data_IF_126954702919
#
_entry.id   IF_126954702919
#
_cell.length_a   1.000
_cell.length_b   1.000
_cell.length_c   1.000
_cell.angle_alpha   90.00
_cell.angle_beta   90.00
_cell.angle_gamma   90.00
#
_symmetry.space_group_name_H-M   'P 1'
#
loop_
_entity.id
_entity.type
_entity.pdbx_description
1 polymer ?
#
# COMPACT_ATOMS: atom_id res chain seq x y z
N UNK A 1 5.63 22.59 -18.44
CA UNK A 1 5.85 21.62 -18.48
C UNK A 1 5.77 20.72 -17.11
N UNK A 2 5.97 19.50 -17.15
CA UNK A 2 5.50 18.55 -15.97
C UNK A 2 7.47 19.15 -14.93
N UNK A 3 7.99 19.01 -15.84
CA UNK A 3 9.45 19.52 -15.45
C UNK A 3 9.88 20.37 -14.34
N UNK A 4 8.83 21.56 -14.94
CA UNK A 4 8.90 22.85 -13.95
C UNK A 4 7.87 22.56 -12.86
N UNK A 5 7.41 22.14 -13.14
CA UNK A 5 6.45 21.99 -12.08
C UNK A 5 6.79 20.77 -10.75
N UNK A 6 7.95 19.89 -11.37
CA UNK A 6 8.76 18.81 -10.49
C UNK A 6 9.64 19.75 -9.45
N UNK A 7 10.15 20.78 -9.79
CA UNK A 7 11.26 21.54 -9.54
C UNK A 7 10.61 22.67 -8.45
N UNK A 8 9.67 23.05 -8.59
CA UNK A 8 8.45 23.46 -7.36
C UNK A 8 8.05 22.91 -6.04
N UNK A 9 8.06 21.49 -6.44
CA UNK A 9 7.42 21.06 -5.52
C UNK A 9 8.23 20.82 -4.00
N UNK A 10 7.30 20.47 -2.98
CA UNK A 10 7.83 20.38 -1.24
C UNK A 10 7.99 19.16 -0.93
N UNK A 11 9.57 19.09 -0.23
CA UNK A 11 9.45 18.22 0.00
C UNK A 11 8.51 16.80 0.39
N UNK A 12 7.48 17.13 0.99
CA UNK A 12 6.29 16.43 1.44
C UNK A 12 5.82 16.21 -0.09
N UNK A 13 5.56 17.08 -0.98
CA UNK A 13 4.75 16.72 -2.43
C UNK A 13 5.99 15.50 -2.82
N UNK A 14 7.33 15.51 -3.14
CA UNK A 14 7.77 14.53 -3.81
C UNK A 14 7.92 13.66 -3.44
N UNK A 15 7.56 13.57 -1.92
CA UNK A 15 7.24 12.40 -1.39
C UNK A 15 6.22 11.25 -1.62
N UNK A 16 5.11 11.71 -1.41
CA UNK A 16 3.94 11.83 -1.96
C UNK A 16 3.82 11.28 -3.42
N UNK A 17 4.00 11.59 -4.29
CA UNK A 17 4.47 11.67 -5.66
C UNK A 17 5.50 9.89 -6.26
N UNK A 18 6.64 10.22 -4.76
CA UNK A 18 7.76 9.15 -5.11
C UNK A 18 6.38 7.52 -4.59
N UNK A 19 5.43 7.99 -3.27
CA UNK A 19 4.77 6.91 -2.72
C UNK A 19 4.02 6.46 -4.00
N UNK A 20 3.61 7.16 -4.94
CA UNK A 20 2.28 6.74 -5.82
C UNK A 20 2.80 6.22 -6.74
N UNK A 21 3.79 6.62 -7.37
CA UNK A 21 4.76 6.17 -8.39
C UNK A 21 5.49 4.06 -7.78
N UNK A 22 5.80 3.96 -6.72
CA UNK A 22 5.57 2.99 -6.00
C UNK A 22 4.51 1.97 -5.90
N UNK A 23 3.04 2.51 -5.04
CA UNK A 23 2.32 2.04 -5.07
C UNK A 23 1.11 1.44 -6.57
N UNK A 24 1.37 2.46 -7.24
CA UNK A 24 0.29 2.73 -8.11
C UNK A 24 -0.91 3.29 -8.19
N UNK A 25 -1.47 3.45 -6.91
CA UNK A 25 -2.63 4.31 -6.54
C UNK A 25 -2.49 4.08 -4.76
N UNK A 26 -3.47 5.07 -3.96
CA UNK A 26 -3.57 5.31 -2.86
C UNK A 26 -4.70 6.12 -2.60
N UNK A 27 -5.64 5.51 -1.34
CA UNK A 27 -6.48 6.88 -0.67
C UNK A 27 -5.53 7.65 0.13
N UNK A 28 -6.41 9.24 -0.30
CA UNK A 28 -5.46 10.33 0.87
C UNK A 28 -5.16 9.95 2.34
N UNK A 29 -6.57 9.63 2.86
CA UNK A 29 -5.93 8.54 4.35
C UNK A 29 -4.66 7.83 4.01
N UNK A 30 -4.28 6.74 3.44
CA UNK A 30 -3.06 5.93 3.31
C UNK A 30 -2.31 6.74 3.24
N UNK A 31 -2.22 8.16 1.97
CA UNK A 31 -0.83 8.91 2.21
C UNK A 31 -0.62 9.14 2.77
N UNK A 32 -1.79 10.26 3.70
CA UNK A 32 -1.41 10.72 5.16
C UNK A 32 -1.37 10.25 6.30
N UNK A 33 -1.42 8.94 6.51
CA UNK A 33 -0.85 7.98 7.61
C UNK A 33 1.15 7.79 7.11
N UNK A 34 1.35 7.20 5.56
CA UNK A 34 2.76 7.39 5.71
C UNK A 34 2.92 8.57 5.91
N UNK A 35 2.96 10.12 5.56
CA UNK A 35 3.60 11.39 5.77
C UNK A 35 3.47 11.50 6.73
N UNK A 36 2.31 11.04 7.89
CA UNK A 36 2.49 11.98 9.45
C UNK A 36 4.16 10.59 9.93
N UNK A 37 4.17 9.61 9.43
CA UNK A 37 5.12 9.01 10.32
C UNK A 37 6.57 9.62 9.33
N UNK A 38 6.26 9.99 8.58
CA UNK A 38 7.88 10.04 7.12
C UNK A 38 8.39 11.66 8.22
N UNK A 39 7.47 12.29 8.20
CA UNK A 39 7.90 13.67 8.36
C UNK A 39 7.49 14.34 10.08
N UNK A 40 7.44 13.15 10.83
CA UNK A 40 6.96 12.89 12.11
C UNK A 40 6.26 14.16 12.92
N UNK A 41 5.13 14.67 11.81
CA UNK A 41 3.56 15.26 12.21
C UNK A 41 3.51 15.05 13.61
N UNK A 42 2.79 15.62 14.30
CA UNK A 42 2.30 15.25 16.05
C UNK A 42 0.69 14.92 15.98
N UNK A 43 0.12 14.93 14.58
CA UNK A 43 -1.29 14.16 14.50
C UNK A 43 -1.60 14.06 13.39
N UNK A 44 -2.22 12.75 13.19
CA UNK A 44 -2.72 12.65 12.11
C UNK A 44 -3.25 13.52 11.01
N UNK A 45 -4.11 14.21 12.20
CA UNK A 45 -5.42 15.38 11.72
C UNK A 45 -4.38 16.25 10.86
N UNK A 46 -3.34 16.64 11.06
CA UNK A 46 -2.42 17.63 10.47
C UNK A 46 -2.11 16.59 9.49
N UNK A 47 -1.59 15.63 9.39
CA UNK A 47 -0.71 14.87 7.99
C UNK A 47 -2.31 14.90 7.07
N UNK A 48 -3.11 14.71 7.41
CA UNK A 48 -4.64 14.79 6.61
C UNK A 48 -4.64 15.70 5.95
N UNK A 49 -4.59 17.08 7.30
CA UNK A 49 -4.40 18.48 6.38
C UNK A 49 -3.73 18.58 5.10
N UNK A 50 -2.59 18.61 5.15
CA UNK A 50 -1.78 18.25 4.81
C UNK A 50 -1.50 17.38 3.24
N UNK A 51 -1.82 16.46 3.46
CA UNK A 51 -1.80 15.52 2.22
C UNK A 51 -3.21 16.38 1.53
N UNK A 52 -3.78 16.51 2.17
CA UNK A 52 -5.00 16.83 1.49
C UNK A 52 -4.56 18.70 0.32
N UNK A 53 -3.93 19.48 0.88
CA UNK A 53 -3.40 20.31 -0.05
C UNK A 53 -2.57 19.88 -0.89
N UNK A 54 -1.87 19.00 -0.72
CA UNK A 54 -0.55 18.71 -1.82
C UNK A 54 -1.27 17.92 -3.20
N UNK A 55 -1.58 17.23 -3.10
CA UNK A 55 -2.98 16.63 -3.81
C UNK A 55 -3.86 17.13 -4.52
N UNK A 56 -4.32 18.12 -3.83
CA UNK A 56 -4.88 19.27 -5.07
C UNK A 56 -4.14 20.05 -5.68
N UNK A 57 -2.87 20.39 -5.11
CA UNK A 57 -2.44 21.54 -5.91
C UNK A 57 -1.36 20.61 -6.81
N UNK A 58 -0.88 18.98 -6.56
CA UNK A 58 -0.17 18.46 -7.64
C UNK A 58 -1.71 18.10 -9.30
N UNK A 59 -2.53 17.89 -8.56
CA UNK A 59 -3.74 17.92 -9.35
C UNK A 59 -3.91 18.71 -10.44
N UNK A 60 -3.71 20.18 -9.62
CA UNK A 60 -4.26 21.41 -10.68
C UNK A 60 -2.62 21.24 -11.37
N UNK A 61 -1.94 21.07 -11.17
CA UNK A 61 -0.69 20.87 -11.79
C UNK A 61 -0.69 19.43 -12.87
N UNK A 62 -1.71 19.15 -12.74
CA UNK A 62 -1.60 17.67 -13.61
C UNK A 62 -0.61 16.70 -13.82
N UNK A 63 -0.14 16.36 -11.93
CA UNK A 63 0.61 15.55 -12.26
C UNK A 63 0.14 14.27 -11.69
N UNK A 64 -0.99 14.24 -10.84
CA UNK A 64 -1.99 13.38 -10.10
C UNK A 64 -3.34 13.43 -10.73
N UNK A 65 -4.41 12.50 -10.41
CA UNK A 65 -5.52 12.37 -10.91
C UNK A 65 -6.18 11.65 -9.24
N UNK A 66 -8.16 12.13 -9.37
CA UNK A 66 -8.41 11.81 -8.32
C UNK A 66 -9.82 11.54 -8.90
N UNK A 67 -10.09 9.77 -8.82
CA UNK A 67 -11.16 9.08 -9.21
C UNK A 67 -11.45 7.99 -8.04
N UNK A 68 -13.16 8.85 -7.35
CA UNK A 68 -13.56 7.81 -6.10
C UNK A 68 -12.72 7.79 -4.93
N UNK A 69 -12.22 9.23 -4.97
CA UNK A 69 -11.38 9.29 -3.59
C UNK A 69 -9.67 8.48 -3.86
N UNK A 70 -9.61 7.77 -4.64
CA UNK A 70 -8.59 7.04 -5.26
C UNK A 70 -7.22 7.88 -5.95
N UNK A 71 -6.25 8.00 -5.21
CA UNK A 71 -5.10 9.32 -5.93
C UNK A 71 -4.25 8.12 -6.70
N UNK A 72 -4.09 8.66 -8.06
CA UNK A 72 -3.07 8.05 -9.10
C UNK A 72 -2.37 9.06 -9.58
N UNK A 73 -1.15 8.52 -10.08
CA UNK A 73 -0.42 9.48 -11.26
C UNK A 73 -1.09 9.74 -12.65
N UNK A 74 -1.33 10.95 -12.98
CA UNK A 74 -2.18 10.86 -14.47
C UNK A 74 -1.57 9.58 -15.43
N UNK A 75 -2.86 9.60 -15.41
CA UNK A 75 -3.30 7.87 -16.52
C UNK A 75 -2.82 6.59 -16.33
N UNK A 76 -2.77 6.46 -14.78
CA UNK A 76 -2.58 5.50 -13.82
C UNK A 76 -4.36 4.61 -13.49
N UNK A 77 -4.39 3.58 -12.98
CA UNK A 77 -5.57 3.10 -13.37
C UNK A 77 -5.78 2.49 -11.02
N UNK A 78 -6.87 2.94 -10.63
CA UNK A 78 -7.38 2.64 -9.49
C UNK A 78 -7.00 0.69 -9.42
N UNK A 79 -7.16 0.47 -8.45
CA UNK A 79 -6.83 -0.86 -7.80
C UNK A 79 -7.65 -1.22 -7.00
N UNK A 80 -8.57 -1.83 -6.31
CA UNK A 80 -9.39 -1.99 -5.05
C UNK A 80 -8.85 -2.99 -3.82
N UNK A 81 -8.25 -4.07 -4.72
CA UNK A 81 -7.32 -5.32 -4.30
C UNK A 81 -5.78 -4.37 -3.60
N UNK A 82 -5.27 -3.54 -4.11
CA UNK A 82 -3.98 -2.80 -4.34
C UNK A 82 -4.39 -1.97 -2.71
N UNK A 83 -5.21 -1.03 -2.92
CA UNK A 83 -6.13 -0.36 -1.66
C UNK A 83 -5.49 -1.27 -0.14
N UNK A 84 -6.31 -2.49 -0.57
CA UNK A 84 -6.61 -3.01 0.87
C UNK A 84 -4.66 -3.88 0.74
N UNK A 85 -4.16 -4.34 0.26
CA UNK A 85 -3.17 -4.70 0.44
C UNK A 85 -2.57 -3.21 1.11
N UNK A 86 -2.11 -2.18 0.81
CA UNK A 86 -1.60 -0.68 1.52
C UNK A 86 -2.65 -0.94 3.02
N UNK A 87 -3.78 -1.27 3.37
CA UNK A 87 -4.06 -1.18 4.46
C UNK A 87 -3.58 -1.93 4.91
N UNK A 88 -3.29 -3.70 4.71
CA UNK A 88 -2.82 -4.66 5.38
C UNK A 88 -1.25 -4.12 5.68
N UNK A 89 -0.36 -3.21 4.49
CA UNK A 89 1.02 -3.31 4.90
C UNK A 89 1.39 -2.14 5.96
N UNK A 90 -0.29 -1.33 6.02
CA UNK A 90 0.19 -0.12 6.95
C UNK A 90 -0.01 -0.33 8.55
N UNK A 91 -1.15 -1.49 8.28
CA UNK A 91 -1.47 -2.09 9.67
C UNK A 91 -0.02 -2.91 10.49
N UNK A 92 0.18 -3.83 9.69
CA UNK A 92 1.67 -4.83 10.00
C UNK A 92 2.52 -4.17 10.49
N UNK A 93 2.59 -2.67 9.38
CA UNK A 93 4.20 -1.80 10.05
C UNK A 93 3.90 -0.15 10.74
N UNK A 94 2.76 -0.50 11.49
CA UNK A 94 2.29 0.60 11.90
C UNK A 94 2.87 2.20 11.29
N UNK A 95 2.20 1.97 10.08
CA UNK A 95 2.53 2.92 8.82
C UNK A 95 3.69 3.69 8.79
N UNK A 96 4.85 2.04 8.71
CA UNK A 96 6.28 2.61 8.65
C UNK A 96 6.97 1.59 8.17
N UNK A 97 6.54 1.21 7.00
CA UNK A 97 6.91 0.38 6.09
C UNK A 97 8.15 0.65 5.00
N UNK A 98 9.29 -0.10 4.69
CA UNK A 98 10.25 -0.23 4.50
C UNK A 98 10.22 -0.57 2.96
N UNK A 99 11.25 -0.25 1.75
CA UNK A 99 11.31 -0.65 0.85
C UNK A 99 9.92 -1.34 -0.25
N UNK A 100 8.88 -0.31 0.22
CA UNK A 100 7.94 -0.91 0.02
C UNK A 100 7.52 -0.64 -1.73
N UNK A 101 7.38 -2.14 -3.07
CA UNK A 101 6.37 -1.25 -4.17
C UNK A 101 5.16 -2.31 -4.13
N UNK A 102 4.24 -1.93 -4.90
CA UNK A 102 3.37 -2.43 -6.01
C UNK A 102 4.46 -3.34 -7.23
N UNK A 103 3.66 -4.78 -7.26
CA UNK A 103 4.37 -5.44 -8.42
C UNK A 103 3.10 -5.86 -9.56
N UNK A 104 1.97 -6.43 -9.53
CA UNK A 104 1.07 -6.74 -10.47
C UNK A 104 -0.45 -7.29 -9.47
N UNK A 105 -1.06 -7.85 -10.41
CA UNK A 105 -2.55 -7.94 -10.04
C UNK A 105 -2.50 -9.37 -9.06
N UNK A 106 -1.32 -10.07 -9.25
CA UNK A 106 -1.37 -11.40 -8.46
C UNK A 106 -0.62 -11.06 -7.33
N UNK A 107 0.95 -10.33 -7.52
CA UNK A 107 1.38 -10.48 -6.45
C UNK A 107 1.51 -8.59 -5.89
N UNK A 108 0.26 -8.24 -5.12
CA UNK A 108 -0.08 -7.09 -4.98
C UNK A 108 1.02 -6.23 -4.22
N UNK A 109 1.77 -6.32 -3.47
CA UNK A 109 2.53 -5.54 -2.91
C UNK A 109 3.63 -6.08 -1.99
N UNK A 110 5.15 -5.82 -1.92
CA UNK A 110 6.10 -6.65 -1.14
C UNK A 110 6.74 -5.45 -0.55
N UNK A 111 7.37 -5.67 0.81
CA UNK A 111 7.45 -4.48 1.71
C UNK A 111 8.51 -5.16 3.04
N UNK A 112 9.20 -4.50 3.78
CA UNK A 112 10.04 -4.83 5.07
C UNK A 112 9.91 -3.87 6.05
N UNK A 113 9.89 -4.66 7.22
CA UNK A 113 10.22 -4.21 8.37
C UNK A 113 11.56 -4.29 8.92
N UNK A 114 11.79 -2.36 9.50
CA UNK A 114 13.27 -2.93 9.73
C UNK A 114 13.75 -2.72 11.25
N UNK A 115 14.30 -2.39 11.76
CA UNK A 115 15.34 -2.65 12.71
C UNK A 115 13.56 -2.73 14.25
N UNK A 116 13.65 -3.90 15.06
CA UNK A 116 14.77 -4.73 15.26
C UNK A 116 14.37 -6.17 14.66
N UNK A 117 13.43 -6.53 13.66
CA UNK A 117 12.65 -7.53 13.37
C UNK A 117 13.25 -7.99 11.51
N UNK A 118 13.86 -6.96 10.95
CA UNK A 118 14.44 -6.95 9.49
C UNK A 118 13.49 -7.86 8.64
N UNK A 119 12.45 -8.23 8.72
CA UNK A 119 11.40 -9.16 8.17
C UNK A 119 11.09 -8.76 6.81
N UNK A 120 10.84 -9.62 5.58
CA UNK A 120 10.59 -9.44 4.35
C UNK A 120 9.31 -9.94 4.24
N UNK A 121 8.04 -8.94 3.57
CA UNK A 121 6.65 -9.63 3.31
C UNK A 121 6.33 -9.40 2.28
N UNK A 122 5.49 -10.08 1.60
CA UNK A 122 4.87 -10.26 0.26
C UNK A 122 3.40 -10.56 0.50
N UNK A 123 2.36 -9.84 -0.13
CA UNK A 123 1.15 -9.67 -0.24
C UNK A 123 0.66 -10.26 -1.39
N UNK A 124 0.07 -11.65 -1.46
CA UNK A 124 -1.18 -12.24 -2.65
C UNK A 124 -2.37 -12.10 -2.45
N UNK A 125 -2.63 -11.83 -3.68
CA UNK A 125 -4.27 -12.12 -4.19
C UNK A 125 -4.27 -13.26 -3.77
N UNK A 126 -5.71 -13.46 -2.59
CA UNK A 126 -6.07 -14.83 -2.44
C UNK A 126 -6.76 -15.57 -3.53
N UNK A 127 -7.60 -14.69 -4.51
CA UNK A 127 -8.52 -15.16 -5.62
C UNK A 127 -7.62 -15.29 -6.86
N UNK A 128 -6.73 -14.34 -7.06
CA UNK A 128 -5.50 -14.70 -8.38
C UNK A 128 -4.04 -15.01 -8.05
N UNK A 129 -3.75 -15.77 -7.02
CA UNK A 129 -2.15 -16.08 -6.78
C UNK A 129 -1.26 -16.16 -7.86
N UNK A 130 0.14 -15.29 -7.49
CA UNK A 130 1.20 -15.79 -8.24
C UNK A 130 0.91 -17.14 -7.96
N UNK A 131 2.35 -17.94 -9.21
CA UNK A 131 2.69 -19.11 -8.63
C UNK A 131 4.00 -19.44 -7.48
N UNK A 132 3.40 -20.11 -6.42
CA UNK A 132 4.18 -20.25 -5.66
C UNK A 132 6.02 -20.08 -5.38
N UNK A 133 6.09 -20.47 -6.47
CA UNK A 133 8.08 -20.46 -6.79
C UNK A 133 8.42 -19.15 -7.70
N UNK A 134 7.75 -18.26 -7.21
CA UNK A 134 8.02 -17.04 -7.53
C UNK A 134 7.84 -15.51 -6.32
N UNK A 135 7.55 -16.27 -5.39
CA UNK A 135 7.70 -16.25 -3.99
C UNK A 135 9.68 -16.70 -3.49
N UNK A 136 10.00 -15.30 -2.84
CA UNK A 136 11.28 -15.43 -1.95
C UNK A 136 11.13 -16.30 -1.23
N UNK A 137 12.61 -17.37 -0.92
CA UNK A 137 12.20 -18.04 0.20
C UNK A 137 12.03 -17.07 1.62
N UNK A 138 13.03 -16.22 1.87
CA UNK A 138 12.71 -15.43 2.78
C UNK A 138 11.58 -14.54 3.17
N UNK A 139 10.41 -14.19 2.37
CA UNK A 139 9.48 -13.71 2.11
C UNK A 139 8.32 -14.62 3.26
N UNK A 140 7.65 -13.55 4.57
CA UNK A 140 6.63 -13.47 4.70
C UNK A 140 5.48 -13.87 3.89
N UNK A 141 4.28 -14.79 3.24
CA UNK A 141 3.53 -14.39 2.87
C UNK A 141 2.12 -14.13 3.55
N UNK A 142 1.24 -13.40 2.33
CA UNK A 142 0.25 -12.60 3.22
C UNK A 142 -0.45 -13.01 2.45
N UNK A 143 -1.85 -13.68 2.68
CA UNK A 143 -2.86 -13.60 1.38
C UNK A 143 -4.28 -12.57 1.97
N UNK A 144 -4.62 -12.23 0.80
CA UNK A 144 -5.83 -11.51 0.93
C UNK A 144 -6.61 -12.37 0.62
N UNK A 145 -7.68 -12.73 1.55
CA UNK A 145 -8.71 -13.85 1.22
C UNK A 145 -10.02 -12.89 1.35
N UNK A 146 -10.44 -12.80 0.00
CA UNK A 146 -12.23 -12.49 -0.41
C UNK A 146 -12.87 -13.22 0.19
N UNK A 147 -13.95 -12.43 0.90
CA UNK A 147 -15.23 -13.18 0.96
C UNK A 147 -15.77 -14.56 0.57
N UNK A 148 -15.79 -15.49 0.71
CA UNK A 148 -16.25 -16.71 0.02
C UNK A 148 -15.42 -17.34 -0.11
N UNK A 149 -14.25 -17.29 -0.32
CA UNK A 149 -13.08 -18.49 -0.54
C UNK A 149 -12.44 -18.94 0.72
N UNK A 150 -12.32 -19.96 1.17
CA UNK A 150 -11.78 -20.85 2.22
C UNK A 150 -10.01 -21.00 2.20
N UNK A 151 -9.93 -20.90 2.97
CA UNK A 151 -8.54 -20.70 3.32
C UNK A 151 -7.56 -21.88 3.22
N UNK A 152 -8.75 -23.27 3.55
CA UNK A 152 -7.98 -24.60 2.97
C UNK A 152 -7.84 -24.88 1.61
N UNK A 153 -8.45 -23.96 0.55
CA UNK A 153 -8.37 -24.31 -0.79
C UNK A 153 -7.18 -23.63 -1.27
N UNK A 154 -6.50 -22.75 -0.27
CA UNK A 154 -5.84 -22.21 -1.05
C UNK A 154 -4.21 -22.93 -1.26
N UNK A 155 -4.20 -23.21 -2.59
CA UNK A 155 -3.34 -24.46 -3.82
C UNK A 155 -1.59 -23.73 -2.93
N UNK A 156 -1.35 -23.15 -1.71
CA UNK A 156 0.41 -22.70 -1.42
C UNK A 156 0.58 -23.99 -0.11
N UNK A 157 1.97 -24.55 -0.14
CA UNK A 157 2.61 -26.13 0.79
C UNK A 157 3.36 -25.04 1.87
N UNK A 158 3.63 -23.52 1.65
CA UNK A 158 4.76 -22.32 2.84
C UNK A 158 3.49 -22.68 3.40
N UNK A 159 3.96 -22.15 4.29
CA UNK A 159 3.11 -21.64 5.81
C UNK A 159 2.97 -20.27 5.63
N UNK A 160 1.64 -19.66 5.31
CA UNK A 160 1.05 -18.28 4.95
C UNK A 160 0.38 -17.72 6.09
N UNK A 161 0.23 -16.35 6.09
CA UNK A 161 -0.73 -15.91 6.66
C UNK A 161 -2.10 -15.04 5.78
N UNK A 162 -3.49 -15.71 6.37
CA UNK A 162 -4.59 -14.53 5.65
C UNK A 162 -4.91 -14.03 6.34
N UNK A 163 -5.62 -12.53 5.50
CA UNK A 163 -5.71 -11.52 5.81
C UNK A 163 -7.37 -10.99 5.41
N UNK A 164 -7.96 -11.03 6.68
CA UNK A 164 -9.50 -11.26 6.11
C UNK A 164 -9.93 -9.37 7.16
N UNK A 165 -10.67 -9.20 6.11
CA UNK A 165 -11.39 -7.71 6.10
C UNK A 165 -12.26 -7.74 7.06
N UNK A 166 -12.29 -6.85 8.02
CA UNK A 166 -13.79 -6.72 9.46
C UNK A 166 -14.17 -5.52 8.62
N UNK A 167 -15.56 -5.71 9.26
CA UNK A 167 -16.27 -4.57 9.01
C UNK A 167 -15.61 -2.81 9.64
N UNK A 168 -15.02 -2.57 10.46
CA UNK A 168 -14.36 -1.91 10.99
C UNK A 168 -13.09 -1.07 10.06
N UNK A 169 -13.27 -1.80 9.15
CA UNK A 169 -11.69 -1.48 7.98
C UNK A 169 -10.38 -1.89 8.27
N UNK A 170 -10.15 -3.00 9.69
CA UNK A 170 -8.98 -3.22 9.51
C UNK A 170 -9.03 -4.91 9.30
N UNK A 171 -7.93 -5.34 9.62
CA UNK A 171 -8.16 -7.01 9.26
C UNK A 171 -7.72 -7.63 10.37
N UNK A 172 -8.58 -8.90 10.18
CA UNK A 172 -8.07 -9.99 11.00
C UNK A 172 -7.07 -11.09 10.48
N UNK A 173 -5.88 -11.27 11.27
CA UNK A 173 -4.93 -12.02 10.73
C UNK A 173 -4.86 -13.56 11.62
N UNK A 174 -4.39 -14.29 10.69
CA UNK A 174 -4.32 -16.13 11.21
C UNK A 174 -3.56 -16.66 10.47
N UNK A 175 -2.65 -17.70 10.49
CA UNK A 175 -2.02 -18.37 10.23
C UNK A 175 -2.42 -19.72 10.20
N UNK A 176 -1.84 -20.09 8.74
CA UNK A 176 -2.66 -21.51 8.68
C UNK A 176 -1.01 -22.55 8.64
N UNK A 177 -1.15 -23.59 9.25
CA UNK A 177 -0.06 -24.46 10.10
C UNK A 177 0.28 -25.73 8.87
#
# INVERSE_FOLDING_TARGET
GKGAWLMLLTKQQKYLLAVLEKLGCAEQRQLAALLQKTFAFSSLDDAVRVTGACVRQMQMGGLLQISDGLVTQTGGQPSTQQIEAIDVMLELSAAQPENFYAVDKHTLLRFSLGEPSFKQFVIVSGSDPPLEREIRQDEKIIVLLPDGIRPETFPYTRPVIFAIRQENGTHRFFARK
#
